data_IF_667946490507
#
_entry.id   IF_667946490507
#
_cell.length_a   1.000
_cell.length_b   1.000
_cell.length_c   1.000
_cell.angle_alpha   90.00
_cell.angle_beta   90.00
_cell.angle_gamma   90.00
#
_symmetry.space_group_name_H-M   'P 1'
#
loop_
_entity.id
_entity.type
_entity.pdbx_description
1 polymer ?
#
# COMPACT_ATOMS: atom_id res chain seq x y z
N UNK A 1 1.52 -19.56 21.85
CA UNK A 1 2.65 -19.27 20.90
C UNK A 1 2.99 -17.86 22.40
N UNK A 2 4.30 -18.06 21.80
CA UNK A 2 5.11 -16.23 22.66
C UNK A 2 4.55 -15.32 21.60
N UNK A 3 4.92 -14.09 22.51
CA UNK A 3 4.56 -12.87 21.91
C UNK A 3 4.98 -12.68 20.29
N UNK A 4 6.46 -12.95 20.21
CA UNK A 4 7.25 -12.91 18.89
C UNK A 4 6.70 -14.06 18.00
N UNK A 5 6.13 -15.32 18.31
CA UNK A 5 5.14 -16.26 17.41
C UNK A 5 4.34 -15.30 16.96
N UNK A 6 3.33 -14.44 17.81
CA UNK A 6 2.24 -13.88 16.98
C UNK A 6 2.67 -13.55 16.31
N UNK A 7 3.66 -12.11 16.47
CA UNK A 7 3.94 -11.36 15.73
C UNK A 7 4.37 -11.76 14.79
N UNK A 8 5.06 -12.66 14.22
CA UNK A 8 5.94 -12.90 13.22
C UNK A 8 4.89 -13.78 12.43
N UNK A 9 3.72 -14.41 12.46
CA UNK A 9 3.16 -14.93 12.03
C UNK A 9 2.26 -13.63 11.19
N UNK A 10 2.18 -12.62 11.89
CA UNK A 10 1.14 -11.50 11.33
C UNK A 10 1.72 -11.15 10.13
N UNK A 11 3.07 -10.49 10.90
CA UNK A 11 3.94 -9.67 9.70
C UNK A 11 4.17 -11.02 8.42
N UNK A 12 4.09 -12.17 8.61
CA UNK A 12 4.41 -13.13 7.57
C UNK A 12 2.65 -13.39 6.68
N UNK A 13 2.05 -12.89 7.93
CA UNK A 13 0.33 -12.92 6.62
C UNK A 13 -0.13 -11.21 5.99
N UNK A 14 0.87 -10.34 6.43
CA UNK A 14 0.85 -9.18 6.17
C UNK A 14 1.71 -9.12 5.04
N UNK A 15 2.90 -9.64 5.04
CA UNK A 15 3.68 -9.68 3.63
C UNK A 15 2.89 -10.47 2.25
N UNK A 16 2.56 -11.98 2.65
CA UNK A 16 1.76 -12.71 2.03
C UNK A 16 0.67 -11.90 1.29
N UNK A 17 -0.41 -11.11 1.85
CA UNK A 17 -1.28 -10.53 2.00
C UNK A 17 -1.31 -9.30 0.82
N UNK A 18 -0.45 -8.80 0.58
CA UNK A 18 0.54 -7.98 -0.26
C UNK A 18 0.07 -8.55 -1.81
N UNK A 19 1.10 -9.56 -1.87
CA UNK A 19 1.73 -10.62 -2.85
C UNK A 19 0.09 -11.45 -3.42
N UNK A 20 -0.68 -11.77 -2.59
CA UNK A 20 -1.68 -12.94 -2.83
C UNK A 20 -2.72 -11.68 -3.56
N UNK A 21 -3.03 -10.73 -2.89
CA UNK A 21 -3.87 -9.30 -3.14
C UNK A 21 -3.61 -9.15 -4.75
N UNK A 22 -2.31 -8.64 -5.13
CA UNK A 22 -1.83 -7.91 -6.41
C UNK A 22 -1.74 -9.59 -7.61
N UNK A 23 -1.90 -10.45 -6.98
CA UNK A 23 -1.86 -11.56 -8.01
C UNK A 23 -3.22 -11.85 -8.59
N UNK A 24 -4.41 -12.04 -7.38
CA UNK A 24 -5.83 -12.17 -7.46
C UNK A 24 -6.23 -10.96 -8.68
N UNK A 25 -5.51 -10.28 -8.24
CA UNK A 25 -6.64 -8.66 -8.41
C UNK A 25 -6.16 -8.56 -9.98
N UNK A 26 -4.46 -8.23 -10.45
CA UNK A 26 -4.35 -8.22 -11.47
C UNK A 26 -5.15 -8.80 -12.44
N UNK A 27 -5.44 -9.86 -13.25
CA UNK A 27 -5.96 -10.24 -13.78
C UNK A 27 -7.40 -9.75 -14.10
N UNK A 28 -8.15 -9.28 -13.20
CA UNK A 28 -9.60 -8.29 -12.69
C UNK A 28 -9.15 -6.73 -12.98
N UNK A 29 -8.47 -6.23 -13.66
CA UNK A 29 -7.87 -4.68 -13.86
C UNK A 29 -8.70 -4.44 -15.04
N UNK A 30 -9.77 -3.49 -15.11
CA UNK A 30 -10.31 -3.45 -15.92
C UNK A 30 -8.84 -2.66 -17.24
N UNK A 31 -9.08 -3.70 -18.34
CA UNK A 31 -8.62 -3.11 -19.26
C UNK A 31 -9.16 -1.76 -19.86
N UNK A 32 -8.42 -0.13 -19.79
CA UNK A 32 -8.47 0.64 -19.84
C UNK A 32 -9.13 1.52 -21.33
N UNK A 33 -9.75 0.39 -21.97
CA UNK A 33 -10.16 -0.15 -23.33
C UNK A 33 -11.57 -0.60 -24.17
N UNK A 34 -12.01 -1.80 -23.30
CA UNK A 34 -13.36 -2.06 -23.58
C UNK A 34 -13.70 -2.99 -22.65
N UNK A 35 -14.55 -3.69 -22.40
CA UNK A 35 -15.77 -4.91 -21.81
C UNK A 35 -15.37 -4.96 -20.40
N UNK A 36 -16.61 -5.25 -19.67
CA UNK A 36 -16.51 -5.20 -18.20
C UNK A 36 -15.55 -6.35 -17.79
N UNK A 37 -15.47 -6.05 -16.52
CA UNK A 37 -14.93 -7.10 -15.68
C UNK A 37 -15.70 -8.72 -15.85
N UNK A 38 -15.00 -9.39 -16.38
CA UNK A 38 -16.02 -10.88 -16.57
C UNK A 38 -15.80 -11.19 -15.01
N UNK A 39 -16.68 -10.86 -13.93
CA UNK A 39 -16.82 -11.61 -12.28
C UNK A 39 -16.81 -12.62 -12.21
N UNK A 40 -17.65 -13.46 -13.59
CA UNK A 40 -17.96 -14.56 -13.61
C UNK A 40 -16.73 -15.66 -13.46
N UNK A 41 -15.86 -14.97 -13.59
CA UNK A 41 -14.30 -16.24 -13.71
C UNK A 41 -14.03 -16.13 -12.03
N UNK A 42 -13.97 -14.69 -11.16
CA UNK A 42 -13.46 -15.38 -10.06
C UNK A 42 -13.11 -17.01 -9.48
N UNK A 43 -12.49 -17.57 -9.39
CA UNK A 43 -12.14 -18.53 -8.93
C UNK A 43 -11.81 -18.24 -7.41
N UNK A 44 -11.02 -17.00 -6.59
CA UNK A 44 -10.43 -17.01 -5.91
C UNK A 44 -9.15 -18.12 -5.83
N UNK A 45 -8.43 -18.51 -6.70
CA UNK A 45 -7.29 -19.10 -6.52
C UNK A 45 -6.73 -18.27 -8.26
N UNK A 46 -5.30 -17.99 -7.41
CA UNK A 46 -4.20 -17.74 -8.42
C UNK A 46 -3.88 -18.69 -9.76
N UNK A 47 -4.77 -18.11 -11.12
CA UNK A 47 -4.77 -18.81 -12.52
C UNK A 47 -4.13 -18.42 -13.22
N UNK A 48 -3.63 -17.41 -13.68
CA UNK A 48 -3.54 -16.71 -14.29
C UNK A 48 -2.43 -15.61 -14.38
N UNK A 49 -1.47 -15.60 -15.17
CA UNK A 49 -0.01 -14.62 -14.67
C UNK A 49 -0.85 -13.19 -15.38
N UNK A 50 0.07 -12.39 -14.85
CA UNK A 50 -0.27 -10.70 -14.55
C UNK A 50 0.00 -10.29 -16.33
N UNK A 51 -1.09 -10.06 -16.86
CA UNK A 51 -0.85 -9.23 -18.06
C UNK A 51 -0.89 -7.93 -17.97
N UNK A 52 -0.09 -7.15 -18.92
CA UNK A 52 -0.34 -5.60 -19.12
C UNK A 52 0.46 -5.03 -20.39
N UNK A 53 -0.39 -5.09 -20.54
CA UNK A 53 -0.85 -4.14 -22.37
C UNK A 53 -0.87 -5.67 -23.26
N UNK A 54 0.10 -5.54 -24.71
CA UNK A 54 -0.26 -6.74 -25.82
C UNK A 54 0.23 -7.89 -25.39
N UNK A 55 2.29 -8.10 -24.67
CA UNK A 55 3.25 -8.43 -24.78
C UNK A 55 3.82 -8.52 -23.84
N UNK A 56 3.32 -8.03 -22.30
CA UNK A 56 4.39 -8.06 -21.10
C UNK A 56 2.95 -9.07 -20.43
N UNK A 57 3.72 -10.34 -19.98
CA UNK A 57 3.32 -11.15 -18.73
C UNK A 57 4.16 -11.70 -18.09
N UNK A 58 3.67 -11.38 -16.70
CA UNK A 58 4.26 -12.21 -15.50
C UNK A 58 3.83 -13.81 -15.18
N UNK A 59 4.86 -14.59 -14.85
CA UNK A 59 4.68 -15.91 -14.45
C UNK A 59 3.51 -16.05 -13.27
N UNK A 60 2.34 -17.09 -13.60
CA UNK A 60 1.59 -17.12 -12.09
C UNK A 60 2.57 -17.11 -10.83
N UNK A 61 1.95 -15.98 -10.30
CA UNK A 61 2.54 -15.82 -8.70
C UNK A 61 3.43 -15.21 -8.09
N UNK A 62 3.71 -14.33 -9.84
CA UNK A 62 4.49 -13.28 -9.22
C UNK A 62 3.46 -11.68 -9.31
N UNK A 63 3.80 -11.53 -8.06
CA UNK A 63 3.26 -9.68 -8.16
C UNK A 63 3.90 -9.21 -9.27
N UNK A 64 3.27 -7.75 -9.60
CA UNK A 64 3.77 -6.65 -9.74
C UNK A 64 4.35 -5.52 -9.01
N UNK A 65 4.47 -4.47 -8.92
CA UNK A 65 4.97 -3.53 -8.40
C UNK A 65 4.79 -3.21 -7.18
N UNK A 66 3.24 -3.78 -6.39
CA UNK A 66 3.12 -3.87 -5.27
C UNK A 66 3.83 -4.49 -4.22
N UNK A 67 4.05 -5.56 -4.60
CA UNK A 67 4.85 -6.59 -3.77
C UNK A 67 6.27 -6.41 -3.96
N UNK A 68 6.57 -5.83 -4.86
CA UNK A 68 8.02 -5.81 -5.35
C UNK A 68 8.54 -4.39 -4.50
N UNK A 69 7.71 -3.46 -4.54
CA UNK A 69 8.02 -2.07 -3.95
C UNK A 69 8.10 -2.40 -1.93
N UNK A 70 7.14 -3.16 -1.82
CA UNK A 70 6.93 -3.92 -0.57
C UNK A 70 8.30 -4.02 -0.15
N UNK A 71 8.82 -5.12 -0.85
CA UNK A 71 9.83 -6.24 -0.36
C UNK A 71 11.05 -4.73 -0.24
N UNK A 72 11.33 -3.60 -1.32
CA UNK A 72 12.37 -2.91 -1.55
C UNK A 72 12.42 -2.27 -0.21
N UNK A 73 11.12 -1.74 0.29
CA UNK A 73 10.82 -1.14 1.52
C UNK A 73 11.37 -1.81 2.57
N UNK A 74 11.09 -3.31 3.17
CA UNK A 74 11.17 -4.41 3.48
C UNK A 74 13.41 -3.81 3.66
N UNK A 75 13.20 -3.96 2.87
CA UNK A 75 14.99 -4.17 2.65
C UNK A 75 15.62 -2.76 3.45
N UNK A 76 15.07 -2.10 2.83
CA UNK A 76 15.60 -0.61 3.09
C UNK A 76 15.05 -0.53 4.77
N UNK A 77 14.51 -0.52 5.36
CA UNK A 77 14.27 -0.77 6.45
C UNK A 77 15.03 -1.32 7.59
N UNK A 78 15.47 -3.04 7.09
CA UNK A 78 15.97 -4.06 7.59
C UNK A 78 17.70 -3.71 7.85
N UNK A 79 18.38 -2.76 5.98
CA UNK A 79 19.36 -2.10 6.23
C UNK A 79 19.93 -1.42 7.09
N UNK A 80 19.01 -0.41 7.67
CA UNK A 80 19.37 0.74 8.68
C UNK A 80 18.87 0.68 9.86
N UNK A 81 17.94 -0.36 10.28
CA UNK A 81 17.79 -0.81 11.66
C UNK A 81 16.36 0.32 12.20
N UNK A 82 15.84 0.65 10.91
CA UNK A 82 14.75 1.35 10.96
C UNK A 82 14.52 2.31 10.13
N UNK A 83 13.73 2.99 9.98
CA UNK A 83 13.76 4.13 8.45
C UNK A 83 14.31 5.06 8.22
N UNK A 84 15.22 5.03 7.33
CA UNK A 84 16.27 5.99 7.02
C UNK A 84 15.47 6.81 5.74
N UNK A 85 15.25 7.86 5.11
CA UNK A 85 14.76 7.98 3.80
C UNK A 85 15.52 8.08 2.39
N UNK A 86 17.25 8.42 2.92
CA UNK A 86 18.15 8.21 1.94
C UNK A 86 17.95 6.53 1.22
N UNK A 87 18.36 6.03 2.14
CA UNK A 87 18.28 4.23 2.09
C UNK A 87 17.06 3.84 1.26
N UNK A 88 15.88 4.18 2.07
CA UNK A 88 14.66 4.46 0.86
C UNK A 88 14.52 4.56 -0.62
N UNK A 89 14.85 5.77 -0.68
CA UNK A 89 15.01 6.98 -2.28
C UNK A 89 15.97 5.73 -2.80
N UNK A 90 17.00 5.11 -2.49
CA UNK A 90 18.34 4.26 -2.77
C UNK A 90 17.61 2.89 -3.42
N UNK A 91 16.82 2.47 -2.13
CA UNK A 91 16.03 1.14 -2.89
C UNK A 91 15.31 1.55 -4.04
N UNK A 92 14.62 2.61 -3.89
CA UNK A 92 13.17 2.61 -4.74
C UNK A 92 14.25 2.93 -6.77
N UNK A 93 15.37 3.73 -6.62
CA UNK A 93 15.84 4.00 -7.48
C UNK A 93 16.62 2.90 -8.14
N UNK A 94 16.73 1.93 -7.25
CA UNK A 94 17.21 0.57 -8.04
C UNK A 94 16.06 -0.11 -8.17
N UNK A 95 14.95 -0.35 -7.79
CA UNK A 95 13.77 -0.81 -8.55
C UNK A 95 13.05 -0.33 -9.38
N UNK A 96 13.36 0.57 -9.95
CA UNK A 96 13.23 1.25 -10.91
C UNK A 96 13.23 0.86 -12.27
N UNK A 97 14.73 0.84 -11.99
CA UNK A 97 15.47 0.11 -13.38
C UNK A 97 14.93 -0.87 -13.67
N UNK A 98 14.60 -1.55 -13.08
CA UNK A 98 14.14 -3.09 -13.20
C UNK A 98 12.93 -3.08 -14.52
N UNK A 99 12.66 -1.75 -14.60
CA UNK A 99 11.46 -1.72 -15.44
C UNK A 99 10.07 -2.06 -15.05
N UNK A 100 9.67 -2.36 -13.84
CA UNK A 100 8.52 -2.94 -13.73
C UNK A 100 7.01 -1.97 -14.98
N UNK A 101 6.60 -3.08 -15.21
CA UNK A 101 5.33 -2.38 -15.75
C UNK A 101 4.28 -1.99 -15.90
N UNK A 102 3.85 -2.94 -14.43
CA UNK A 102 2.78 -2.51 -13.95
C UNK A 102 2.94 -0.85 -12.79
N UNK A 103 4.23 0.11 -12.72
CA UNK A 103 4.21 0.83 -12.42
C UNK A 103 3.40 2.27 -12.68
N UNK A 104 2.76 2.65 -11.61
CA UNK A 104 2.00 3.98 -11.54
C UNK A 104 2.91 5.14 -12.10
N UNK A 105 1.83 5.58 -12.97
CA UNK A 105 2.82 7.54 -13.59
C UNK A 105 3.30 7.91 -12.80
N UNK A 106 2.48 8.20 -11.72
CA UNK A 106 2.89 9.53 -10.39
C UNK A 106 3.87 8.55 -9.65
N UNK A 107 4.31 7.46 -9.41
CA UNK A 107 5.50 6.70 -8.81
C UNK A 107 6.46 6.79 -9.71
N UNK A 108 5.99 6.14 -10.95
CA UNK A 108 7.42 6.61 -12.31
C UNK A 108 7.61 7.52 -12.16
N UNK A 109 7.43 8.85 -12.44
CA UNK A 109 8.29 10.36 -12.71
C UNK A 109 8.92 10.65 -11.80
N UNK A 110 8.27 10.25 -10.33
CA UNK A 110 8.54 11.04 -9.39
C UNK A 110 9.88 9.92 -8.75
N UNK A 111 10.22 8.35 -9.06
CA UNK A 111 11.37 8.21 -8.83
C UNK A 111 12.60 7.96 -10.18
N UNK A 112 11.99 8.57 -11.16
CA UNK A 112 12.85 8.80 -12.07
C UNK A 112 12.90 10.42 -11.77
N UNK A 113 12.81 11.01 -10.96
CA UNK A 113 13.43 12.40 -11.08
C UNK A 113 14.51 12.07 -9.61
N UNK A 114 14.21 11.09 -8.88
CA UNK A 114 15.57 10.58 -8.40
C UNK A 114 17.13 10.68 -9.07
N UNK A 115 16.99 9.64 -9.66
CA UNK A 115 17.92 9.07 -10.44
C UNK A 115 18.44 10.40 -11.07
N UNK A 116 17.85 11.65 -11.22
CA UNK A 116 18.20 12.41 -12.62
C UNK A 116 18.64 13.57 -11.50
N UNK A 117 18.61 13.39 -10.18
CA UNK A 117 19.04 15.15 -9.12
C UNK A 117 17.78 15.56 -9.14
N UNK A 118 16.68 15.64 -9.61
CA UNK A 118 15.34 16.32 -9.22
C UNK A 118 14.71 15.82 -8.29
N UNK A 119 14.88 14.81 -7.30
CA UNK A 119 14.05 14.88 -6.26
C UNK A 119 13.21 15.70 -5.59
N UNK A 120 11.39 15.33 -5.18
CA UNK A 120 11.23 16.16 -4.74
C UNK A 120 12.22 17.01 -3.20
N UNK A 121 12.52 18.14 -3.08
CA UNK A 121 13.47 18.29 -1.53
C UNK A 121 12.48 18.25 -0.43
N UNK A 122 13.57 17.57 0.53
CA UNK A 122 12.84 17.75 2.16
C UNK A 122 12.49 18.65 2.42
N UNK A 123 12.63 20.19 2.11
CA UNK A 123 12.54 21.42 2.31
C UNK A 123 10.91 21.78 2.47
N UNK A 124 10.56 20.91 0.70
CA UNK A 124 8.77 20.80 0.74
C UNK A 124 8.08 20.00 1.56
N UNK A 125 8.61 18.95 1.96
CA UNK A 125 8.24 17.89 2.60
C UNK A 125 8.22 18.31 4.24
N UNK A 126 9.07 18.92 4.69
CA UNK A 126 8.76 20.02 6.00
C UNK A 126 7.75 21.41 6.10
N UNK A 127 8.14 21.81 4.89
CA UNK A 127 6.31 22.85 4.92
C UNK A 127 5.13 22.09 4.70
N UNK A 128 5.33 20.93 4.25
CA UNK A 128 4.04 19.91 4.19
C UNK A 128 3.66 19.83 5.35
N UNK A 129 4.51 19.31 6.60
CA UNK A 129 4.68 18.98 7.58
C UNK A 129 4.37 20.11 8.25
N UNK A 130 4.55 21.33 8.19
CA UNK A 130 4.42 22.35 9.10
C UNK A 130 3.21 23.47 8.79
N UNK A 131 1.79 22.07 7.61
CA UNK A 131 0.69 23.37 7.16
C UNK A 131 1.01 24.29 6.05
N UNK A 132 2.35 24.20 5.72
CA UNK A 132 2.57 25.49 4.77
C UNK A 132 1.87 24.95 3.64
N UNK A 133 1.34 25.81 2.73
CA UNK A 133 0.92 25.64 0.87
C UNK A 133 1.62 25.51 0.37
N UNK A 134 1.86 24.47 -0.50
CA UNK A 134 2.90 24.59 -1.42
C UNK A 134 2.10 25.14 -3.19
N UNK A 135 3.36 25.38 -3.89
CA UNK A 135 2.66 25.94 -5.04
C UNK A 135 2.35 24.79 -5.65
N UNK A 136 2.41 23.31 -5.85
CA UNK A 136 1.96 22.24 -6.48
C UNK A 136 2.18 21.15 -5.45
N UNK A 137 1.49 19.96 -5.69
CA UNK A 137 1.01 18.59 -4.87
C UNK A 137 1.22 17.81 -5.97
N UNK A 138 1.43 16.59 -5.83
CA UNK A 138 1.37 15.42 -6.53
C UNK A 138 -0.58 14.85 -6.55
N UNK A 139 -0.25 14.11 -7.28
CA UNK A 139 -1.56 13.48 -7.52
C UNK A 139 -2.00 12.51 -6.60
N UNK A 140 -3.25 12.54 -5.44
CA UNK A 140 -3.59 11.87 -4.61
C UNK A 140 -3.50 10.03 -5.17
N UNK A 141 -2.72 9.83 -5.68
CA UNK A 141 -2.72 8.32 -6.91
C UNK A 141 -2.22 7.16 -5.06
N UNK A 142 -2.44 5.89 -5.67
CA UNK A 142 -2.54 4.98 -4.58
C UNK A 142 -0.60 4.21 -4.33
N UNK A 143 -0.34 4.62 -5.09
CA UNK A 143 1.25 3.91 -5.21
C UNK A 143 2.38 4.25 -3.84
N UNK A 144 1.53 5.28 -3.30
CA UNK A 144 2.21 5.25 -1.68
C UNK A 144 2.00 4.02 -1.03
N UNK A 145 0.75 3.99 -0.92
CA UNK A 145 0.00 3.40 -0.44
C UNK A 145 0.15 1.97 -0.30
N UNK A 146 0.08 1.36 -1.73
CA UNK A 146 0.35 0.00 -2.29
C UNK A 146 1.69 -0.78 -1.28
N UNK A 147 2.58 0.08 -0.66
CA UNK A 147 4.23 -0.46 -0.19
C UNK A 147 4.26 -0.38 1.28
N UNK A 148 3.51 0.59 1.42
CA UNK A 148 2.97 1.28 3.33
C UNK A 148 3.29 0.10 4.25
N UNK A 149 2.83 -0.75 4.02
CA UNK A 149 2.44 -2.19 5.05
C UNK A 149 3.67 -2.12 5.69
N UNK A 150 5.19 -2.15 5.62
CA UNK A 150 6.73 -2.45 6.59
C UNK A 150 6.62 -1.17 7.52
N UNK A 151 6.05 -0.51 7.14
CA UNK A 151 6.81 1.11 8.15
C UNK A 151 5.58 0.29 9.61
N UNK A 152 4.54 0.00 9.58
CA UNK A 152 3.86 -0.82 10.70
C UNK A 152 4.90 -1.79 11.92
N UNK A 153 6.01 -2.10 11.47
CA UNK A 153 7.19 -2.53 12.27
C UNK A 153 7.19 -1.84 13.46
N UNK A 154 7.43 -0.56 12.62
CA UNK A 154 8.35 0.97 13.63
C UNK A 154 7.96 0.98 14.90
N UNK A 155 8.00 0.59 15.68
CA UNK A 155 8.13 0.84 17.45
C UNK A 155 7.10 2.00 17.95
N UNK A 156 8.15 2.79 17.79
CA UNK A 156 7.91 4.46 18.11
C UNK A 156 6.54 5.48 17.34
N UNK A 157 5.54 5.65 18.00
CA UNK A 157 4.96 6.67 17.28
C UNK A 157 5.10 7.16 16.14
N UNK A 158 5.79 8.14 16.72
CA UNK A 158 5.95 9.96 15.77
C UNK A 158 7.33 9.33 14.77
N UNK A 159 8.06 8.54 15.53
CA UNK A 159 9.22 7.54 14.34
C UNK A 159 8.44 7.23 13.34
N UNK A 160 7.15 6.20 13.51
CA UNK A 160 6.64 5.83 12.49
C UNK A 160 5.77 6.56 11.74
N UNK A 161 5.14 7.64 12.25
CA UNK A 161 4.61 8.97 11.88
C UNK A 161 5.12 9.51 10.65
N UNK A 162 6.57 10.50 11.23
CA UNK A 162 7.17 10.76 10.58
C UNK A 162 7.80 10.08 9.22
N UNK A 163 8.27 9.08 9.38
CA UNK A 163 8.13 7.60 8.49
C UNK A 163 7.30 7.79 7.38
N UNK A 164 6.06 7.55 7.97
CA UNK A 164 5.00 7.47 6.62
C UNK A 164 4.60 8.55 5.96
N UNK A 165 5.39 10.22 6.56
CA UNK A 165 4.95 11.27 6.04
C UNK A 165 6.61 10.92 4.80
N UNK A 166 7.88 11.30 4.95
CA UNK A 166 8.81 11.03 4.33
C UNK A 166 8.67 9.65 3.37
N UNK A 167 8.51 8.97 3.48
CA UNK A 167 7.82 7.63 2.50
C UNK A 167 6.83 7.88 1.40
N UNK A 168 6.15 8.40 1.61
CA UNK A 168 4.72 8.98 1.10
C UNK A 168 5.47 9.72 0.06
N UNK A 169 5.75 10.89 0.42
CA UNK A 169 6.92 12.27 -0.15
C UNK A 169 7.36 11.79 -1.19
N UNK A 170 8.16 10.66 -1.08
CA UNK A 170 9.07 10.37 -1.45
C UNK A 170 8.78 10.39 -3.31
N UNK A 171 7.51 10.31 -3.30
CA UNK A 171 6.42 10.09 -4.46
C UNK A 171 5.31 10.95 -4.76
N UNK A 172 4.39 11.18 -3.61
CA UNK A 172 3.03 11.49 -3.54
C UNK A 172 3.24 12.64 -2.81
N UNK A 173 3.50 13.96 -2.76
CA UNK A 173 3.35 14.93 -2.14
C UNK A 173 2.11 15.64 -1.75
N UNK A 174 1.45 15.28 -1.24
CA UNK A 174 -0.27 15.22 -1.38
C UNK A 174 -0.89 15.24 0.03
N UNK A 175 -1.39 15.98 1.17
CA UNK A 175 -2.44 15.61 2.11
C UNK A 175 -2.72 14.18 2.72
N UNK A 176 -3.98 14.26 1.56
CA UNK A 176 -4.79 13.28 1.57
C UNK A 176 -3.91 12.15 1.35
N UNK A 177 -3.36 11.87 0.59
CA UNK A 177 -2.26 10.59 0.30
C UNK A 177 -1.43 10.37 1.75
N UNK A 178 -0.81 11.51 2.00
CA UNK A 178 0.23 11.19 3.46
C UNK A 178 -0.82 10.64 4.61
N UNK A 179 -2.11 11.38 4.72
CA UNK A 179 -3.06 11.02 5.84
C UNK A 179 -3.85 9.57 5.83
N UNK A 180 -3.80 8.97 4.43
CA UNK A 180 -4.20 8.01 4.26
C UNK A 180 -3.21 6.70 4.31
N UNK A 181 -2.27 7.29 4.48
CA UNK A 181 -0.73 6.59 4.21
C UNK A 181 -0.65 5.96 6.09
N UNK A 182 -0.73 7.39 6.84
CA UNK A 182 -0.49 7.09 7.92
C UNK A 182 -1.99 6.59 8.64
N UNK A 183 -2.94 6.42 8.84
CA UNK A 183 -3.68 5.85 9.31
C UNK A 183 -4.02 4.73 8.82
N UNK A 184 -3.36 4.09 7.41
CA UNK A 184 -3.53 2.63 7.04
C UNK A 184 -2.34 2.24 7.60
N UNK A 185 -1.31 2.58 7.95
CA UNK A 185 0.16 2.03 8.67
C UNK A 185 -0.45 1.96 9.93
N UNK A 186 -1.30 2.80 10.62
CA UNK A 186 -1.48 2.52 12.17
C UNK A 186 -2.45 1.81 12.45
N UNK A 187 -4.00 1.28 11.09
CA UNK A 187 -4.11 -0.03 11.01
C UNK A 187 -3.39 -1.50 11.13
N UNK A 188 -2.39 -1.66 10.16
CA UNK A 188 -1.66 -2.38 10.03
C UNK A 188 -0.79 -2.29 11.29
N UNK A 189 -0.45 -1.74 11.91
CA UNK A 189 0.22 -2.34 12.98
C UNK A 189 -0.40 -2.34 14.51
N UNK A 190 -1.27 -1.82 14.73
CA UNK A 190 -2.70 -2.54 15.27
C UNK A 190 -2.73 -3.49 15.12
N UNK A 191 -3.62 -4.12 13.98
CA UNK A 191 -3.61 -5.79 13.37
C UNK A 191 -2.18 -6.41 13.92
N UNK A 192 -0.97 -6.09 13.34
CA UNK A 192 -0.07 -6.91 13.64
C UNK A 192 0.26 -7.16 15.18
N UNK A 193 -0.25 -6.12 15.94
CA UNK A 193 -0.25 -5.85 18.10
C UNK A 193 -1.64 -7.00 18.18
N UNK A 194 -2.48 -7.63 17.54
CA UNK A 194 -3.75 -8.29 17.85
C UNK A 194 -4.86 -7.76 18.34
N UNK A 195 -4.71 -6.44 18.47
CA UNK A 195 -6.35 -5.45 18.46
C UNK A 195 -7.24 -5.76 17.61
N UNK A 196 -8.40 -6.12 17.80
CA UNK A 196 -9.72 -5.97 17.52
C UNK A 196 -10.02 -4.88 16.63
N UNK A 197 -10.74 -5.55 15.47
CA UNK A 197 -11.46 -4.74 14.49
C UNK A 197 -11.82 -3.62 14.93
N UNK A 198 -13.02 -3.76 16.51
CA UNK A 198 -13.61 -1.97 16.90
C UNK A 198 -12.67 -1.20 17.04
N UNK A 199 -11.53 -1.91 17.76
CA UNK A 199 -10.58 -1.03 18.57
C UNK A 199 -9.71 -0.47 17.14
N UNK A 200 -9.64 -0.66 16.32
CA UNK A 200 -8.46 -0.49 15.57
C UNK A 200 -9.31 0.84 14.47
N UNK A 201 -10.76 0.06 14.38
CA UNK A 201 -11.39 1.70 13.81
C UNK A 201 -12.05 2.81 14.38
N UNK A 202 -12.45 2.42 15.39
CA UNK A 202 -12.22 3.46 16.43
C UNK A 202 -10.87 4.88 16.25
N UNK A 203 -9.86 3.62 16.44
CA UNK A 203 -8.65 4.76 17.04
C UNK A 203 -8.08 5.30 15.62
N UNK A 204 -8.35 4.54 14.33
CA UNK A 204 -8.34 5.40 13.36
C UNK A 204 -9.12 6.22 12.84
N UNK A 205 -10.54 6.23 13.61
CA UNK A 205 -11.30 7.69 13.44
C UNK A 205 -10.66 8.83 14.02
N UNK A 206 -9.87 8.62 15.64
CA UNK A 206 -9.29 9.54 16.32
C UNK A 206 -8.04 10.25 15.43
N UNK A 207 -7.42 9.36 14.79
CA UNK A 207 -6.30 9.53 13.76
C UNK A 207 -6.60 10.47 12.85
N UNK A 208 -7.76 9.78 11.93
CA UNK A 208 -8.16 10.53 11.17
C UNK A 208 -8.43 12.19 11.35
N UNK A 209 -9.28 12.58 12.66
CA UNK A 209 -9.23 13.79 12.75
C UNK A 209 -8.01 14.56 13.51
N UNK A 210 -6.96 14.23 13.83
CA UNK A 210 -6.06 15.01 14.40
C UNK A 210 -5.13 15.01 13.24
N UNK A 211 -5.08 14.25 11.97
CA UNK A 211 -4.01 14.39 11.33
C UNK A 211 -5.01 14.86 10.15
N UNK A 212 -5.88 15.74 9.50
CA UNK A 212 -6.44 16.79 9.46
C UNK A 212 -5.98 18.05 9.92
N UNK A 213 -6.19 17.68 10.89
CA UNK A 213 -5.62 18.79 11.53
C UNK A 213 -4.40 19.91 11.11
N UNK A 214 -3.62 18.66 11.51
CA UNK A 214 -1.83 18.43 11.20
C UNK A 214 -1.47 19.23 9.87
N UNK A 215 -2.93 19.00 9.36
CA UNK A 215 -2.23 18.74 7.63
C UNK A 215 -3.09 20.16 7.17
N UNK A 216 -3.84 20.78 8.01
CA UNK A 216 -5.17 21.80 7.85
C UNK A 216 -3.79 23.47 7.19
N UNK A 217 -3.98 23.41 5.73
CA UNK A 217 -2.94 24.34 5.00
C UNK A 217 -3.73 25.67 5.22
N UNK A 218 -5.29 26.06 5.45
CA UNK A 218 -5.28 27.39 5.87
C UNK A 218 -5.22 27.98 6.63
N UNK A 219 -5.06 27.17 7.98
CA UNK A 219 -5.05 27.97 8.96
C UNK A 219 -3.34 28.37 9.10
N UNK A 220 -2.87 28.40 8.26
CA UNK A 220 -1.11 28.65 8.24
C UNK A 220 -1.20 29.80 7.50
N UNK A 221 -2.05 29.60 6.38
CA UNK A 221 -2.13 30.80 5.33
C UNK A 221 -3.01 32.32 5.98
N UNK A 222 -3.54 32.12 6.41
CA UNK A 222 -4.59 32.92 7.52
C UNK A 222 -3.40 33.66 8.56
N UNK A 223 -2.46 33.10 9.09
CA UNK A 223 -1.73 33.37 9.87
C UNK A 223 -0.33 34.08 9.57
N UNK A 224 -0.08 34.16 8.29
CA UNK A 224 1.07 34.61 7.31
C UNK A 224 0.55 35.73 6.99
N UNK A 225 -0.68 35.88 7.15
CA UNK A 225 -1.63 37.39 6.15
C UNK A 225 -0.80 37.60 4.64
N UNK A 226 -0.56 36.37 3.87
CA UNK A 226 -0.12 36.23 2.79
C UNK A 226 -1.46 36.04 1.41
N UNK A 227 -1.49 37.15 0.60
CA UNK A 227 -1.97 36.90 -0.63
C UNK A 227 -1.25 36.24 -1.46
N UNK A 228 -0.85 34.70 -0.59
CA UNK A 228 -0.20 33.53 -1.31
C UNK A 228 -0.60 32.96 -1.89
N UNK A 229 -0.69 32.56 -3.49
CA UNK A 229 -1.06 31.53 -4.07
C UNK A 229 -2.42 31.22 -4.32
N UNK A 230 -2.87 31.74 -5.23
CA UNK A 230 -3.92 30.85 -6.09
C UNK A 230 -3.78 29.62 -6.17
N UNK A 231 -3.61 28.61 -5.30
CA UNK A 231 -3.44 27.23 -5.04
C UNK A 231 -4.68 26.35 -5.77
N UNK A 232 -5.16 26.09 -7.02
CA UNK A 232 -6.21 25.28 -7.19
C UNK A 232 -6.80 24.48 -6.04
N UNK A 233 -6.10 24.18 -5.21
CA UNK A 233 -6.63 22.97 -4.20
C UNK A 233 -6.34 23.61 -2.98
N UNK A 234 -7.29 23.77 -2.48
CA UNK A 234 -7.10 24.59 -0.55
C UNK A 234 -7.13 23.30 0.22
N UNK A 235 -6.22 22.99 1.07
CA UNK A 235 -6.50 21.46 1.64
C UNK A 235 -6.70 21.51 3.50
N UNK A 236 -8.14 22.55 3.36
CA UNK A 236 -8.56 22.99 4.40
C UNK A 236 -8.74 21.76 5.72
N UNK A 237 -8.84 22.21 6.89
CA UNK A 237 -9.58 20.56 8.03
C UNK A 237 -10.61 20.04 7.31
N UNK A 238 -11.86 21.48 7.13
CA UNK A 238 -13.06 20.83 6.82
C UNK A 238 -13.27 19.51 5.22
N UNK A 239 -12.48 20.22 4.40
CA UNK A 239 -12.40 19.77 2.89
C UNK A 239 -11.52 18.14 3.30
N UNK A 240 -10.46 18.09 4.16
CA UNK A 240 -9.76 16.70 4.41
C UNK A 240 -10.70 15.56 5.45
N UNK A 241 -10.96 16.12 6.18
CA UNK A 241 -12.01 15.29 6.95
C UNK A 241 -13.58 15.01 6.41
N UNK A 242 -14.30 15.81 5.49
CA UNK A 242 -15.14 15.61 4.88
C UNK A 242 -14.53 14.49 3.88
N UNK A 243 -13.27 14.53 2.70
CA UNK A 243 -13.08 13.43 2.01
C UNK A 243 -12.58 12.13 2.66
N UNK A 244 -11.92 12.03 3.49
CA UNK A 244 -11.47 10.75 4.11
C UNK A 244 -11.90 10.53 5.12
N UNK A 245 -12.66 11.02 5.96
CA UNK A 245 -13.90 10.35 7.18
C UNK A 245 -15.19 10.28 6.16
N UNK A 246 -15.96 10.62 4.88
CA UNK A 246 -16.56 9.95 4.12
C UNK A 246 -16.30 8.68 3.77
N UNK A 247 -15.25 8.83 3.07
CA UNK A 247 -14.63 7.48 2.53
C UNK A 247 -14.94 5.99 4.15
N UNK A 248 -13.91 6.45 4.89
CA UNK A 248 -14.00 5.57 5.97
C UNK A 248 -15.05 5.07 6.72
N UNK A 249 -15.90 6.30 6.72
CA UNK A 249 -17.54 6.27 7.88
C UNK A 249 -18.43 5.22 6.78
N UNK A 250 -18.16 5.25 5.27
CA UNK A 250 -18.50 4.29 4.27
C UNK A 250 -18.57 3.15 4.23
N UNK A 251 -17.02 2.70 4.40
CA UNK A 251 -16.34 1.38 4.54
C UNK A 251 -16.99 0.91 6.06
N UNK A 252 -16.59 1.86 6.99
CA UNK A 252 -17.41 0.79 8.36
C UNK A 252 -18.53 0.46 8.40
N UNK A 253 -19.86 1.17 7.31
CA UNK A 253 -20.90 1.03 7.56
C UNK A 253 -21.61 -0.06 6.18
N UNK A 254 -20.40 -0.28 5.25
CA UNK A 254 -20.83 -0.88 4.39
C UNK A 254 -21.46 -0.56 3.10
N UNK A 255 -21.64 0.87 3.26
CA UNK A 255 -22.23 1.58 2.12
C UNK A 255 -21.46 1.73 0.80
N UNK A 256 -21.37 2.00 -0.28
CA UNK A 256 -21.27 2.18 -1.17
C UNK A 256 -20.69 3.06 -1.66
N UNK A 257 -19.14 3.44 -2.39
CA UNK A 257 -18.37 4.45 -2.79
C UNK A 257 -17.69 4.19 -3.83
N UNK A 258 -17.91 5.66 -4.69
CA UNK A 258 -17.48 5.75 -6.08
C UNK A 258 -16.03 5.04 -6.09
N UNK A 259 -16.12 4.51 -7.54
CA UNK A 259 -14.85 3.42 -7.30
C UNK A 259 -14.66 3.87 -8.78
N UNK A 260 -15.24 4.48 -9.14
CA UNK A 260 -15.00 5.44 -10.70
C UNK A 260 -14.32 6.98 -10.73
N UNK A 261 -14.44 7.68 -9.62
CA UNK A 261 -14.05 8.70 -9.85
C UNK A 261 -12.06 8.65 -9.13
N UNK A 262 -11.85 9.05 -10.45
CA UNK A 262 -10.02 8.82 -10.06
C UNK A 262 -9.01 10.05 -9.96
N UNK A 263 -9.79 11.23 -8.94
CA UNK A 263 -8.92 11.96 -8.55
C UNK A 263 -8.28 12.22 -7.36
N UNK A 264 -8.73 10.93 -6.48
CA UNK A 264 -8.21 10.22 -5.63
C UNK A 264 -8.09 9.17 -5.21
N UNK A 265 -7.58 8.40 -5.78
CA UNK A 265 -7.21 6.63 -6.10
C UNK A 265 -6.98 6.33 -4.66
N UNK A 266 -5.84 7.09 -3.86
CA UNK A 266 -5.40 6.92 -2.43
C UNK A 266 -6.92 6.66 -1.60
N UNK A 267 -7.58 7.20 -1.55
CA UNK A 267 -9.49 7.57 -0.84
C UNK A 267 -9.80 6.12 -1.22
N UNK A 268 -9.82 5.56 -2.32
CA UNK A 268 -10.86 4.54 -3.01
C UNK A 268 -9.93 3.00 -2.34
N UNK A 269 -8.47 3.25 -2.56
CA UNK A 269 -8.12 1.87 -1.84
C UNK A 269 -8.02 1.94 -0.53
N UNK A 270 -8.13 3.03 0.60
CA UNK A 270 -7.78 3.19 1.88
C UNK A 270 -9.35 2.79 2.33
N UNK A 271 -10.61 3.20 1.21
CA UNK A 271 -11.79 2.98 1.72
C UNK A 271 -12.06 1.05 1.65
N UNK A 272 -11.38 0.22 0.24
CA UNK A 272 -11.35 -0.92 0.20
C UNK A 272 -10.75 -1.83 1.44
N UNK A 273 -10.14 -1.42 1.98
CA UNK A 273 -9.00 -1.68 3.28
C UNK A 273 -10.11 -2.06 4.47
N UNK A 274 -10.44 -0.90 4.55
CA UNK A 274 -11.32 -0.76 5.50
C UNK A 274 -12.78 -1.41 5.68
N UNK A 275 -13.60 -1.45 4.26
CA UNK A 275 -14.50 -2.26 4.22
C UNK A 275 -14.36 -3.73 4.71
N UNK A 276 -13.20 -4.54 3.60
CA UNK A 276 -13.03 -5.79 3.70
C UNK A 276 -12.48 -5.87 5.33
N UNK A 277 -11.92 -5.21 6.13
CA UNK A 277 -11.00 -5.02 7.50
C UNK A 277 -12.85 -5.30 8.47
N UNK A 278 -13.64 -4.39 7.97
CA UNK A 278 -14.86 -4.10 8.90
C UNK A 278 -15.83 -5.65 8.95
N UNK A 279 -16.40 -5.92 7.72
CA UNK A 279 -17.10 -6.68 7.29
C UNK A 279 -16.72 -8.11 6.75
N UNK A 280 -15.45 -8.65 6.50
CA UNK A 280 -14.96 -9.90 6.15
C UNK A 280 -14.57 -10.58 7.24
N UNK A 281 -15.26 -12.45 7.41
CA UNK A 281 -15.04 -13.20 7.96
C UNK A 281 -13.56 -13.67 7.78
N UNK A 282 -13.28 -13.70 6.64
CA UNK A 282 -11.50 -14.24 6.34
C UNK A 282 -11.32 -13.33 5.38
N UNK A 283 -9.54 -13.91 5.34
CA UNK A 283 -9.05 -13.42 4.50
C UNK A 283 -9.03 -13.22 3.05
N UNK A 284 -9.71 -15.04 2.65
CA UNK A 284 -10.63 -14.99 1.10
C UNK A 284 -11.70 -14.05 0.72
N UNK A 285 -12.89 -13.99 1.91
CA UNK A 285 -13.78 -13.93 1.96
C UNK A 285 -13.53 -11.96 1.23
N UNK A 286 -12.69 -11.43 2.47
CA UNK A 286 -12.29 -10.09 1.91
C UNK A 286 -11.76 -9.40 0.47
N UNK A 287 -10.72 -10.39 0.39
CA UNK A 287 -10.26 -10.39 -1.47
C UNK A 287 -11.05 -10.63 -2.58
N UNK A 288 -11.95 -11.54 -2.26
CA UNK A 288 -13.00 -11.31 -3.44
C UNK A 288 -13.65 -10.29 -3.36
N UNK A 289 -14.16 -10.07 -2.33
CA UNK A 289 -14.79 -8.59 -2.12
C UNK A 289 -14.38 -7.47 -2.75
N UNK A 290 -13.59 -7.42 -2.76
CA UNK A 290 -12.92 -6.48 -3.34
C UNK A 290 -12.14 -6.57 -4.40
N UNK A 291 -12.06 -7.80 -5.15
CA UNK A 291 -12.11 -7.74 -6.22
C UNK A 291 -12.97 -7.31 -7.22
N UNK A 292 -14.27 -7.71 -6.62
CA UNK A 292 -15.54 -7.66 -7.68
C UNK A 292 -16.28 -6.47 -7.63
N UNK A 293 -15.54 -5.84 -6.47
CA UNK A 293 -16.13 -4.03 -6.32
C UNK A 293 -15.75 -3.38 -7.88
N UNK A 294 -14.46 -3.96 -8.48
CA UNK A 294 -13.83 -2.97 -9.31
C UNK A 294 -12.50 -2.16 -9.22
N UNK A 295 -13.04 -1.47 -10.25
CA UNK A 295 -11.79 -0.17 -10.02
C UNK A 295 -10.38 -0.58 -10.36
N UNK A 296 -9.12 -0.17 -9.28
CA UNK A 296 -7.93 -0.53 -9.61
C UNK A 296 -7.41 -2.15 -9.01
N UNK A 297 -8.59 -3.07 -8.97
CA UNK A 297 -8.16 -4.42 -8.78
C UNK A 297 -6.67 -4.71 -8.04
N UNK A 298 -5.82 -4.85 -9.07
CA UNK A 298 -4.54 -5.43 -8.02
C UNK A 298 -3.72 -4.61 -7.00
N UNK A 299 -4.21 -3.46 -7.07
CA UNK A 299 -3.84 -2.31 -6.59
C UNK A 299 -4.35 -2.11 -4.80
N UNK A 300 -6.05 -2.73 -4.99
CA UNK A 300 -6.96 -2.97 -4.11
C UNK A 300 -7.02 -3.52 -3.57
N UNK A 301 -6.69 -4.60 -4.10
CA UNK A 301 -6.71 -6.22 -3.15
C UNK A 301 -5.41 -6.48 -2.94
N UNK A 302 -3.89 -6.07 -3.44
CA UNK A 302 -2.79 -5.67 -2.44
C UNK A 302 -2.89 -5.26 -1.21
N UNK A 303 -3.48 -3.85 -1.03
CA UNK A 303 -3.28 -2.63 -0.12
C UNK A 303 -4.67 -3.77 1.32
N UNK A 304 -5.33 -3.87 0.64
CA UNK A 304 -6.49 -5.00 1.46
C UNK A 304 -5.72 -6.45 1.89
N UNK A 305 -5.37 -6.88 0.92
CA UNK A 305 -4.32 -7.73 1.65
C UNK A 305 -3.58 -7.99 2.57
N UNK A 306 -2.88 -6.97 2.87
CA UNK A 306 -2.03 -6.59 3.65
C UNK A 306 -2.42 -6.38 4.92
N UNK A 307 -3.30 -5.29 5.00
CA UNK A 307 -3.85 -5.58 6.04
C UNK A 307 -4.99 -6.72 6.69
N UNK A 308 -5.21 -7.26 5.65
CA UNK A 308 -5.91 -8.31 6.53
C UNK A 308 -5.07 -9.37 6.83
N UNK A 309 -3.94 -9.94 6.00
CA UNK A 309 -3.12 -10.63 6.58
C UNK A 309 -2.38 -10.19 7.55
N UNK A 310 -1.81 -8.61 7.88
CA UNK A 310 -1.58 -8.32 8.93
C UNK A 310 -2.72 -8.63 10.71
N UNK A 311 -3.94 -8.90 9.89
CA UNK A 311 -5.09 -8.96 11.23
C UNK A 311 -5.10 -10.76 11.43
N UNK A 312 -5.44 -11.17 10.16
CA UNK A 312 -5.82 -12.80 10.46
C UNK A 312 -4.35 -13.26 10.81
N UNK A 313 -3.01 -12.95 10.37
CA UNK A 313 -2.04 -13.95 10.18
C UNK A 313 -1.77 -15.02 9.51
N UNK A 314 -0.69 -15.26 9.31
CA UNK A 314 -0.29 -16.80 7.55
C UNK A 314 -1.25 -18.14 8.10
N UNK A 315 -1.22 -17.99 9.67
CA UNK A 315 -1.54 -19.67 10.22
C UNK A 315 -3.26 -19.66 10.14
N UNK A 316 -3.71 -18.43 10.38
CA UNK A 316 -5.58 -18.22 9.79
C UNK A 316 -5.92 -18.21 8.68
N UNK A 317 -4.32 -17.61 7.64
CA UNK A 317 -4.88 -17.69 6.24
C UNK A 317 -5.19 -18.91 5.84
N UNK A 318 -3.61 -19.96 6.23
CA UNK A 318 -3.73 -21.64 5.84
C UNK A 318 -4.76 -22.01 6.11
N UNK A 319 -5.57 -21.89 6.94
CA UNK A 319 -7.37 -22.77 7.66
C UNK A 319 -8.16 -22.85 6.32
N UNK A 320 -7.48 -21.89 5.57
CA UNK A 320 -8.82 -21.48 4.40
C UNK A 320 -8.20 -22.44 2.84
N UNK A 321 -8.48 -23.49 2.46
CA UNK A 321 -8.30 -24.08 1.45
C UNK A 321 -7.42 -22.98 0.24
N UNK A 322 -8.20 -22.53 -0.26
CA UNK A 322 -7.83 -21.06 -1.69
C UNK A 322 -6.90 -20.36 -1.40
N UNK A 323 -6.56 -20.28 0.50
CA UNK A 323 -6.00 -19.05 0.17
C UNK A 323 -4.34 -19.79 0.54
N UNK A 324 -4.94 -20.90 1.64
CA UNK A 324 -3.29 -22.17 1.17
C UNK A 324 -2.77 -22.04 0.15
N UNK A 325 -3.91 -22.56 -1.14
CA UNK A 325 -3.33 -22.65 -2.28
C UNK A 325 -2.44 -21.38 -2.95
N UNK A 326 -2.72 -20.19 -3.09
CA UNK A 326 -2.39 -18.90 -3.18
C UNK A 326 -1.15 -18.77 -2.69
N UNK A 327 -0.85 -19.10 -1.19
CA UNK A 327 0.21 -19.22 -0.56
C UNK A 327 0.95 -19.88 -0.93
N UNK A 328 0.79 -20.81 -1.36
CA UNK A 328 2.23 -21.80 -1.98
C UNK A 328 2.24 -21.41 -3.50
N UNK A 329 1.25 -21.02 -4.11
CA UNK A 329 1.29 -20.41 -5.79
C UNK A 329 2.69 -19.45 -5.49
N UNK A 330 2.48 -18.49 -4.62
CA UNK A 330 3.34 -17.16 -4.25
C UNK A 330 4.59 -17.33 -3.71
N UNK A 331 4.65 -18.27 -3.03
CA UNK A 331 6.17 -18.94 -2.17
C UNK A 331 6.90 -19.72 -3.24
N UNK A 332 6.53 -20.77 -3.97
CA UNK A 332 6.69 -20.89 -5.24
C UNK A 332 6.80 -20.60 -6.56
N UNK A 333 6.58 -19.43 -6.68
CA UNK A 333 6.94 -18.75 -8.00
C UNK A 333 8.01 -18.41 -8.06
N UNK A 334 8.79 -19.36 -9.50
CA UNK A 334 9.97 -19.07 -9.54
C UNK A 334 10.56 -18.02 -10.55
N UNK A 335 11.28 -17.13 -10.63
CA UNK A 335 11.58 -16.15 -10.92
C UNK A 335 12.34 -17.67 -12.22
N UNK A 336 11.49 -16.83 -13.14
CA UNK A 336 11.96 -17.74 -15.29
C UNK A 336 12.92 -17.61 -15.31
N UNK A 337 14.03 -18.02 -15.53
CA UNK A 337 15.44 -18.19 -16.19
C UNK A 337 14.92 -18.89 -17.68
N UNK A 338 13.61 -19.43 -17.67
CA UNK A 338 13.09 -19.72 -19.24
C UNK A 338 13.02 -18.83 -19.98
N UNK A 339 14.61 -18.59 -21.38
CA UNK A 339 14.80 -18.16 -22.34
C UNK A 339 13.92 -18.40 -23.23
N UNK A 340 13.06 -19.38 -23.65
CA UNK A 340 11.91 -19.76 -24.48
C UNK A 340 10.79 -19.07 -24.50
N UNK A 341 10.25 -18.12 -23.40
CA UNK A 341 9.22 -17.70 -23.53
C UNK A 341 9.33 -15.97 -23.37
N UNK A 342 9.92 -15.43 -24.79
CA UNK A 342 10.19 -14.33 -25.18
C UNK A 342 8.71 -13.20 -24.95
N UNK A 343 7.78 -13.41 -24.47
CA UNK A 343 6.69 -12.98 -24.18
C UNK A 343 6.44 -12.66 -22.49
N UNK A 344 7.59 -13.18 -21.67
CA UNK A 344 7.49 -12.78 -20.47
C UNK A 344 8.57 -12.05 -19.97
N UNK A 345 8.64 -11.24 -19.11
CA UNK A 345 9.63 -10.14 -18.47
C UNK A 345 9.79 -11.19 -16.92
N UNK A 346 11.15 -11.46 -17.46
CA UNK A 346 12.47 -11.69 -16.52
C UNK A 346 12.59 -11.19 -15.55
N UNK A 347 11.71 -10.76 -13.62
CA UNK A 347 11.75 -10.18 -12.75
C UNK A 347 13.20 -10.16 -11.86
N UNK A 348 13.93 -9.65 -11.32
CA UNK A 348 15.08 -9.98 -10.87
C UNK A 348 14.77 -10.47 -9.56
N UNK A 349 15.79 -11.83 -9.24
CA UNK A 349 15.39 -12.68 -7.93
C UNK A 349 15.15 -11.79 -6.71
N UNK A 350 15.58 -10.59 -6.60
CA UNK A 350 15.96 -9.77 -5.32
C UNK A 350 14.17 -9.47 -4.72
N UNK A 351 13.42 -9.74 -5.58
CA UNK A 351 11.69 -9.15 -5.38
C UNK A 351 10.91 -10.16 -5.56
N UNK A 352 11.56 -11.88 -5.69
CA UNK A 352 11.31 -12.44 -5.16
C UNK A 352 10.91 -13.27 -3.74
N UNK A 353 9.34 -13.68 -3.59
CA UNK A 353 8.94 -14.34 -2.57
C UNK A 353 9.42 -15.54 -2.37
N UNK A 354 10.19 -15.99 -1.58
CA UNK A 354 10.50 -17.64 -0.92
C UNK A 354 10.21 -17.64 0.72
N UNK A 355 9.87 -18.68 0.89
CA UNK A 355 9.54 -19.59 2.01
C UNK A 355 10.63 -18.87 3.30
N UNK A 356 12.43 -18.88 2.78
CA UNK A 356 13.16 -18.74 3.27
C UNK A 356 13.36 -17.27 3.55
N UNK A 357 13.06 -16.54 2.53
CA UNK A 357 12.66 -15.13 2.50
C UNK A 357 11.84 -14.30 3.54
N UNK A 358 10.61 -15.10 3.53
CA UNK A 358 9.84 -14.61 4.14
C UNK A 358 9.68 -14.81 5.60
N UNK A 359 10.33 -15.76 5.92
CA UNK A 359 10.71 -16.17 7.34
C UNK A 359 11.70 -14.99 7.83
N UNK A 360 12.54 -14.99 6.94
CA UNK A 360 13.98 -13.88 7.06
C UNK A 360 13.38 -12.58 7.70
N UNK A 361 12.31 -12.06 6.51
CA UNK A 361 12.66 -10.57 6.38
C UNK A 361 11.27 -10.13 7.35
N UNK A 362 10.35 -11.30 8.31
CA UNK A 362 9.65 -11.54 9.04
C UNK A 362 10.10 -11.27 10.56
N UNK A 363 10.98 -11.90 10.70
CA UNK A 363 12.29 -11.87 12.13
C UNK A 363 12.68 -10.70 12.44
N UNK A 364 13.16 -10.19 10.96
CA UNK A 364 14.26 -8.60 11.31
C UNK A 364 13.18 -7.74 11.66
N UNK A 365 12.38 -7.62 10.74
CA UNK A 365 11.19 -6.56 10.69
C UNK A 365 10.79 -6.85 12.14
N UNK A 366 10.71 -7.98 13.45
CA UNK A 366 9.97 -8.22 14.34
C UNK A 366 11.27 -7.42 15.61
N UNK A 367 12.46 -7.78 15.45
CA UNK A 367 13.66 -7.65 16.26
C UNK A 367 13.47 -6.09 16.03
N UNK A 368 13.70 -4.84 14.63
CA UNK A 368 13.66 -4.00 14.72
C UNK A 368 12.54 -3.43 15.37
N UNK A 369 11.43 -4.22 15.21
CA UNK A 369 10.21 -2.74 15.64
C UNK A 369 9.44 -2.77 16.44
N UNK A 370 9.84 -4.53 17.58
CA UNK A 370 8.99 -4.59 18.74
C UNK A 370 9.93 -5.12 19.84
N UNK A 371 11.00 -4.90 20.21
CA UNK A 371 11.21 -4.87 20.99
C UNK A 371 11.25 -3.87 22.11
#
# INVERSE_FOLDING_TARGET
MSKEQCVTDRLQGMILGVGIGSCLGAPHRPSVRKGGIHIDKLTGVISHPITVGKNCHFNIGIGGDCIEMTIALIQSIIQSDGYDYCNDRYHKSIWIETNSPTVGDTTKRNIEKINNNMAIPTSKIEALIKGVPLNEYSRASNGALLRATPLASIADDEERRLACIYECCITHLNPIAVICHIVFVEAVRMAICGYSKKYIIKRCSEIILKECKNFDTQMISLMIGSSFVETNTNYSYEFLKKEIMYAFNSACKGKEYDMNNREFRCIQSFYCAFLALTHSDSFQDGIETIIRMGGDNDTNASITGGLLGAYFGRKIMECDTKTLENIQIVINAEADANEELSEYVSRPPLYHLSEEKLIKMSKDLYVIGLL
#
